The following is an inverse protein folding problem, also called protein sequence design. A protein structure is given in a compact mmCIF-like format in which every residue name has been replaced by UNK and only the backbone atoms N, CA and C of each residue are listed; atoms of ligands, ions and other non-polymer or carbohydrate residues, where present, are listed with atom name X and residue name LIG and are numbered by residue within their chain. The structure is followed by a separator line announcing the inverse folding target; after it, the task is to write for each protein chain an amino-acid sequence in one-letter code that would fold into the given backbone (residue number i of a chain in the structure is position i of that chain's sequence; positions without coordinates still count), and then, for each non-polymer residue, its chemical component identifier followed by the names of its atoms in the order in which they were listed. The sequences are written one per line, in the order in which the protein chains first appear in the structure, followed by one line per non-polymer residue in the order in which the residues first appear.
data_IF_850969180395
#
_entry.id   IF_850969180395
#
_cell.length_a   1.000
_cell.length_b   1.000
_cell.length_c   1.000
_cell.angle_alpha   90.00
_cell.angle_beta   90.00
_cell.angle_gamma   90.00
#
_symmetry.space_group_name_H-M   'P 1'
#
loop_
_entity.id
_entity.type
_entity.pdbx_description
1 polymer ?
#
# COMPACT_ATOMS: atom_id res chain seq x y z
N UNK A 1 30.49 -27.82 45.55
CA UNK A 1 29.46 -28.36 45.25
C UNK A 1 28.14 -27.61 45.73
N UNK A 2 27.56 -26.30 44.91
CA UNK A 2 26.30 -26.15 45.16
C UNK A 2 25.65 -25.24 44.01
N UNK A 3 24.40 -25.41 43.76
CA UNK A 3 23.85 -25.62 42.25
C UNK A 3 23.52 -23.77 42.49
N UNK A 4 23.28 -23.23 41.15
CA UNK A 4 22.63 -21.91 41.12
C UNK A 4 21.38 -22.34 40.01
N UNK A 5 20.45 -22.52 40.61
CA UNK A 5 19.43 -22.57 39.56
C UNK A 5 18.44 -21.12 39.35
N UNK A 6 18.71 -20.87 37.63
CA UNK A 6 18.18 -19.40 37.52
C UNK A 6 16.93 -19.51 37.03
N UNK A 7 16.02 -18.66 37.70
CA UNK A 7 14.79 -18.78 37.84
C UNK A 7 14.41 -17.57 36.82
N UNK A 8 13.61 -17.98 36.06
CA UNK A 8 13.34 -16.81 34.33
C UNK A 8 12.03 -16.08 35.35
N UNK A 9 11.52 -15.14 34.52
CA UNK A 9 10.56 -14.07 35.13
C UNK A 9 9.28 -14.71 34.28
N UNK A 10 8.50 -14.55 35.01
CA UNK A 10 6.86 -14.83 35.06
C UNK A 10 5.94 -13.84 34.31
N UNK A 11 5.77 -14.01 32.79
CA UNK A 11 5.08 -12.44 32.27
C UNK A 11 3.64 -12.46 32.85
N UNK A 12 2.99 -11.94 33.56
CA UNK A 12 2.03 -11.67 34.07
C UNK A 12 1.24 -11.01 32.31
N UNK A 13 -0.31 -12.08 32.52
CA UNK A 13 -1.03 -12.09 31.63
C UNK A 13 -1.90 -11.19 32.18
N UNK A 14 -2.43 -9.64 32.02
CA UNK A 14 -3.23 -9.37 32.16
C UNK A 14 -5.00 -9.45 31.63
N UNK A 15 -5.97 -10.03 31.92
CA UNK A 15 -7.57 -9.86 31.11
C UNK A 15 -7.62 -8.55 31.13
N UNK A 16 -8.02 -8.84 29.57
CA UNK A 16 -8.75 -7.75 28.58
C UNK A 16 -10.38 -7.61 29.19
N UNK A 17 -10.15 -6.43 29.85
CA UNK A 17 -11.76 -5.90 30.28
C UNK A 17 -12.83 -5.52 28.96
N UNK A 18 -13.93 -6.38 28.65
CA UNK A 18 -14.80 -5.88 27.58
C UNK A 18 -15.32 -4.70 27.50
N UNK A 19 -15.28 -3.06 26.82
CA UNK A 19 -15.32 -1.79 26.63
C UNK A 19 -17.12 -1.94 26.57
N UNK A 20 -18.20 -2.17 27.42
CA UNK A 20 -19.54 -1.85 26.91
C UNK A 20 -19.91 -0.70 26.06
N UNK A 21 -20.47 -0.90 24.37
CA UNK A 21 -20.74 -0.31 23.68
C UNK A 21 -22.26 0.27 24.69
N UNK A 22 -22.78 1.37 24.11
CA UNK A 22 -23.70 2.32 24.44
C UNK A 22 -24.60 2.02 23.50
N UNK A 23 -25.57 1.96 22.83
CA UNK A 23 -26.81 1.89 22.42
C UNK A 23 -27.10 2.79 22.83
N UNK A 24 -26.98 3.90 21.80
CA UNK A 24 -27.94 5.37 21.90
C UNK A 24 -29.71 4.80 21.35
N UNK A 25 -30.64 4.51 22.32
CA UNK A 25 -32.04 4.71 22.21
C UNK A 25 -32.34 6.19 21.78
N UNK A 26 -33.34 6.38 20.15
CA UNK A 26 -33.70 7.28 20.68
C UNK A 26 -35.47 7.53 20.77
N UNK A 27 -35.24 8.06 21.90
CA UNK A 27 -36.69 8.44 22.47
C UNK A 27 -37.17 9.26 21.35
N UNK A 28 -38.76 8.75 21.35
CA UNK A 28 -39.38 9.90 20.54
C UNK A 28 -39.89 11.05 21.42
N UNK A 29 -40.18 12.29 20.83
CA UNK A 29 -40.15 13.10 21.49
C UNK A 29 -41.21 13.91 20.68
N UNK A 30 -42.77 14.49 21.58
CA UNK A 30 -43.91 15.01 21.43
C UNK A 30 -44.10 16.37 21.38
N UNK A 31 -44.54 16.98 19.70
CA UNK A 31 -44.50 18.04 19.48
C UNK A 31 -45.04 19.29 20.00
N UNK A 32 -44.60 20.21 20.63
CA UNK A 32 -44.95 21.14 20.32
C UNK A 32 -43.81 22.45 21.49
N UNK A 33 -43.68 23.55 20.59
CA UNK A 33 -43.27 25.10 21.13
C UNK A 33 -41.63 24.81 20.48
N UNK A 34 -41.61 25.30 19.30
CA UNK A 34 -40.68 26.55 18.57
C UNK A 34 -39.98 27.31 19.69
N UNK A 35 -38.45 27.07 19.00
CA UNK A 35 -37.63 28.58 19.47
C UNK A 35 -36.61 28.01 18.83
N UNK A 36 -36.13 28.45 17.57
CA UNK A 36 -34.83 28.19 16.82
C UNK A 36 -33.51 28.93 17.19
N UNK A 37 -32.44 28.88 17.91
CA UNK A 37 -31.19 29.24 17.33
C UNK A 37 -30.76 28.71 16.30
N UNK A 38 -30.83 28.69 14.77
CA UNK A 38 -29.81 28.20 14.05
C UNK A 38 -29.20 29.16 13.36
N UNK A 39 -27.43 28.73 13.23
CA UNK A 39 -26.93 29.61 12.44
C UNK A 39 -25.45 29.58 12.89
N UNK A 40 -25.23 29.79 13.83
CA UNK A 40 -23.36 29.13 14.30
C UNK A 40 -22.76 27.63 15.19
N UNK A 41 -23.46 27.47 15.89
CA UNK A 41 -23.18 26.03 16.20
C UNK A 41 -23.30 25.30 15.03
N UNK A 42 -23.80 24.83 14.35
CA UNK A 42 -23.47 23.60 13.27
C UNK A 42 -22.22 23.74 12.57
N UNK A 43 -21.58 25.41 12.02
CA UNK A 43 -20.03 25.56 11.67
C UNK A 43 -19.35 25.04 12.26
N UNK A 44 -19.09 24.84 13.48
CA UNK A 44 -18.33 24.78 14.43
C UNK A 44 -18.26 23.03 14.57
N UNK A 45 -19.27 22.56 14.66
CA UNK A 45 -19.57 21.19 15.15
C UNK A 45 -19.09 20.74 13.65
N UNK A 46 -19.23 20.64 12.24
CA UNK A 46 -18.73 20.61 11.22
C UNK A 46 -16.99 20.96 11.16
N UNK A 47 -16.73 21.71 11.87
CA UNK A 47 -15.28 22.05 11.25
C UNK A 47 -14.68 20.68 12.53
N UNK A 48 -14.88 20.70 13.36
CA UNK A 48 -14.51 19.90 14.35
C UNK A 48 -14.80 17.96 13.90
N UNK A 49 -16.08 17.84 13.24
CA UNK A 49 -15.97 16.50 12.60
C UNK A 49 -15.07 16.10 11.50
N UNK A 50 -14.88 17.75 10.82
CA UNK A 50 -13.73 17.32 9.34
C UNK A 50 -12.27 17.00 10.11
N UNK A 51 -11.81 18.36 11.63
CA UNK A 51 -10.60 18.00 11.61
C UNK A 51 -10.52 16.32 12.59
N UNK A 52 -11.80 15.87 13.42
CA UNK A 52 -11.73 14.48 14.35
C UNK A 52 -11.67 13.15 12.63
N UNK A 53 -11.87 13.74 11.62
CA UNK A 53 -11.75 12.88 10.49
C UNK A 53 -10.78 12.58 9.71
N UNK A 54 -10.03 14.14 9.95
CA UNK A 54 -8.75 14.08 9.36
C UNK A 54 -7.48 13.34 10.17
N UNK A 55 -7.99 13.24 11.78
CA UNK A 55 -6.85 12.83 12.41
C UNK A 55 -6.81 11.12 12.33
N UNK A 56 -7.89 10.57 11.88
CA UNK A 56 -7.68 8.87 11.82
C UNK A 56 -6.18 8.51 11.61
N UNK A 57 -5.78 7.41 12.65
CA UNK A 57 -4.81 6.46 12.08
C UNK A 57 -5.02 6.01 10.92
N UNK A 58 -3.03 6.03 10.49
CA UNK A 58 -2.78 5.25 9.54
C UNK A 58 -2.04 4.27 9.34
N UNK A 59 -2.09 2.90 9.09
CA UNK A 59 -0.83 1.56 9.20
C UNK A 59 -0.73 1.95 7.92
N UNK A 60 1.01 1.88 7.77
CA UNK A 60 1.51 1.94 6.18
C UNK A 60 2.01 0.08 6.65
N UNK A 61 1.45 -0.74 5.76
CA UNK A 61 2.37 -2.01 5.53
C UNK A 61 3.03 -1.74 4.64
N UNK A 62 3.99 -1.47 4.22
CA UNK A 62 5.15 -1.54 3.03
C UNK A 62 6.10 -3.47 2.87
N UNK A 63 5.70 -3.60 1.38
CA UNK A 63 6.16 -4.76 1.39
C UNK A 63 7.60 -4.26 0.19
N UNK A 64 8.79 -4.63 0.63
CA UNK A 64 9.97 -3.76 0.11
C UNK A 64 10.93 -4.77 -0.63
N UNK A 65 10.28 -6.05 -0.89
CA UNK A 65 10.58 -6.92 -1.91
C UNK A 65 9.62 -6.31 -3.28
N UNK A 66 8.66 -6.70 -3.48
CA UNK A 66 7.58 -6.00 -4.10
C UNK A 66 7.90 -4.64 -4.90
N UNK A 67 7.91 -3.74 -3.94
CA UNK A 67 8.05 -2.26 -3.32
C UNK A 67 9.36 -1.51 -3.21
N UNK A 68 10.81 -2.03 -4.05
CA UNK A 68 12.00 -2.08 -3.46
C UNK A 68 12.16 -0.45 -3.53
N UNK A 69 13.24 0.29 -2.84
CA UNK A 69 13.91 1.78 -2.74
C UNK A 69 14.40 1.76 -4.00
N UNK A 70 14.08 2.45 -4.79
CA UNK A 70 14.81 2.75 -6.24
C UNK A 70 16.50 3.70 -5.82
N UNK A 71 17.24 3.19 -7.40
CA UNK A 71 18.28 3.99 -7.12
C UNK A 71 18.97 5.21 -7.21
N UNK A 72 19.43 5.87 -6.43
CA UNK A 72 19.72 7.49 -6.23
C UNK A 72 19.21 7.64 -4.87
N UNK A 73 17.84 7.40 -3.99
CA UNK A 73 16.92 7.50 -3.19
C UNK A 73 17.94 7.53 -2.10
N UNK A 74 17.55 8.70 -0.84
CA UNK A 74 18.16 8.74 0.20
C UNK A 74 17.03 8.10 1.02
N UNK A 75 17.51 6.81 1.71
CA UNK A 75 16.43 6.09 2.78
C UNK A 75 16.07 6.88 3.65
N UNK A 76 16.68 7.87 4.37
CA UNK A 76 16.42 8.64 5.10
C UNK A 76 15.20 9.17 5.18
N UNK A 77 14.85 9.28 3.65
CA UNK A 77 13.69 10.34 3.47
C UNK A 77 12.33 9.51 3.04
N UNK A 78 12.65 8.39 3.56
CA UNK A 78 11.04 7.61 2.18
C UNK A 78 10.18 7.92 3.65
N UNK A 79 10.38 7.51 4.86
CA UNK A 79 9.35 7.67 5.86
C UNK A 79 8.50 8.97 5.99
N UNK A 80 9.62 10.13 5.59
CA UNK A 80 9.43 11.57 5.72
C UNK A 80 8.08 11.66 4.39
N UNK A 81 8.65 10.71 3.34
CA UNK A 81 7.87 10.95 1.58
C UNK A 81 6.68 10.27 2.09
N UNK A 82 6.52 9.08 2.33
CA UNK A 82 5.45 8.36 2.84
C UNK A 82 4.69 9.47 3.52
N UNK A 83 4.90 9.55 4.75
CA UNK A 83 4.04 10.81 5.37
C UNK A 83 3.75 11.90 4.51
N UNK A 84 4.68 12.87 3.95
CA UNK A 84 4.04 13.85 3.29
C UNK A 84 3.46 13.94 2.34
N UNK A 85 3.25 12.82 1.32
CA UNK A 85 2.26 11.98 0.60
C UNK A 85 1.09 12.16 1.30
N UNK A 86 0.62 11.28 2.20
CA UNK A 86 -0.51 11.12 3.21
C UNK A 86 -1.11 12.50 3.60
N UNK A 87 -0.46 13.69 3.52
CA UNK A 87 -0.65 15.21 4.03
C UNK A 87 -1.13 15.58 3.15
N UNK A 88 -0.13 15.70 1.61
CA UNK A 88 -0.42 16.40 0.73
C UNK A 88 -1.96 15.80 0.05
N UNK A 89 -2.70 14.85 0.48
CA UNK A 89 -3.70 14.19 0.21
C UNK A 89 -4.77 14.44 1.40
N UNK A 90 -4.35 15.31 2.54
CA UNK A 90 -5.38 15.73 3.70
C UNK A 90 -5.66 14.77 4.42
N UNK A 91 -5.05 13.72 4.52
CA UNK A 91 -4.89 12.94 5.93
C UNK A 91 -3.78 13.39 6.41
N UNK A 92 -4.31 13.48 7.99
CA UNK A 92 -3.34 14.01 9.05
C UNK A 92 -3.09 13.54 9.90
N UNK A 93 -3.79 12.01 10.37
CA UNK A 93 -3.83 11.78 11.61
C UNK A 93 -2.01 10.89 11.98
N UNK A 94 -2.18 10.27 13.11
CA UNK A 94 -0.65 9.92 13.09
C UNK A 94 -0.90 8.17 12.11
N UNK A 95 0.82 8.20 11.58
CA UNK A 95 1.23 7.40 10.79
C UNK A 95 2.05 6.38 11.87
N UNK A 96 2.12 5.26 11.03
CA UNK A 96 2.63 4.00 12.05
C UNK A 96 2.99 3.23 10.10
N UNK A 97 4.37 3.12 10.39
CA UNK A 97 5.46 2.73 9.38
C UNK A 97 5.83 1.11 9.73
N UNK A 98 5.24 -0.12 9.19
CA UNK A 98 5.84 -1.46 9.06
C UNK A 98 6.38 -1.73 7.68
N UNK A 99 7.24 -2.07 7.58
CA UNK A 99 7.98 -2.80 6.33
C UNK A 99 8.37 -4.45 6.31
N UNK A 100 8.00 -5.17 5.37
CA UNK A 100 8.19 -6.33 5.71
C UNK A 100 8.30 -6.89 4.94
N UNK A 101 9.50 -8.19 5.22
CA UNK A 101 10.33 -8.98 4.05
C UNK A 101 11.89 -8.93 4.46
N UNK A 102 12.21 -10.29 3.32
CA UNK A 102 13.64 -10.75 3.81
C UNK A 102 14.95 -9.65 4.19
N UNK A 103 14.56 -9.17 5.68
CA UNK A 103 15.95 -8.56 6.06
C UNK A 103 17.26 -8.63 5.72
N UNK A 104 17.21 -9.89 5.06
CA UNK A 104 18.73 -10.28 4.98
C UNK A 104 18.79 -9.76 3.41
N UNK A 105 18.18 -9.52 2.60
CA UNK A 105 18.06 -9.19 1.11
C UNK A 105 18.91 -7.23 1.61
N UNK A 106 18.62 -6.59 2.37
CA UNK A 106 18.50 -5.25 2.80
C UNK A 106 19.97 -5.16 3.45
N UNK A 107 20.56 -4.21 3.01
CA UNK A 107 21.68 -3.17 3.48
C UNK A 107 21.96 -3.19 4.73
N UNK A 108 23.24 -3.33 5.24
CA UNK A 108 23.16 -2.96 7.13
C UNK A 108 22.78 -1.39 7.62
N UNK A 109 23.30 -0.85 6.43
CA UNK A 109 23.13 0.53 6.51
C UNK A 109 21.21 1.39 5.93
N UNK A 110 20.75 0.76 4.77
CA UNK A 110 19.39 0.69 4.71
C UNK A 110 18.87 -0.05 5.99
N UNK A 111 19.08 -0.93 6.11
CA UNK A 111 18.12 -1.04 7.68
C UNK A 111 18.41 -0.42 8.85
N UNK A 112 19.24 0.12 9.15
CA UNK A 112 19.41 0.93 10.48
C UNK A 112 19.29 2.60 9.51
N UNK A 113 19.07 2.82 8.69
CA UNK A 113 18.59 3.79 8.10
C UNK A 113 16.59 4.23 8.52
N UNK A 114 16.46 3.21 8.02
CA UNK A 114 14.82 3.00 8.22
C UNK A 114 14.57 2.73 9.49
N UNK A 115 14.99 2.01 10.18
CA UNK A 115 14.97 1.91 11.38
C UNK A 115 14.75 3.19 12.57
N UNK A 116 16.56 4.08 12.06
CA UNK A 116 16.46 5.31 12.64
C UNK A 116 15.65 6.78 12.55
N UNK A 117 14.31 6.30 11.09
CA UNK A 117 13.53 7.14 10.93
C UNK A 117 12.17 6.53 11.35
N UNK A 118 12.42 5.62 12.20
CA UNK A 118 10.87 4.87 13.14
C UNK A 118 10.08 4.14 12.41
N UNK A 119 10.83 3.45 11.12
CA UNK A 119 9.96 2.34 10.19
C UNK A 119 10.32 1.23 11.10
N UNK A 120 9.27 0.35 11.48
CA UNK A 120 9.35 -1.20 11.94
C UNK A 120 9.58 -2.04 10.71
N UNK A 121 10.85 -2.85 10.92
CA UNK A 121 11.48 -3.67 10.60
C UNK A 121 11.24 -5.29 10.56
N UNK A 122 10.00 -5.67 9.90
CA UNK A 122 9.56 -7.33 10.09
C UNK A 122 10.51 -8.44 9.63
N UNK A 123 11.04 -9.48 9.58
CA UNK A 123 12.00 -10.13 8.98
C UNK A 123 10.95 -11.09 8.58
N UNK A 124 10.62 -11.76 7.45
CA UNK A 124 10.18 -12.67 6.92
C UNK A 124 10.89 -13.25 5.79
N UNK A 125 11.12 -14.67 6.25
CA UNK A 125 12.18 -15.60 5.77
C UNK A 125 12.25 -15.82 4.43
N UNK A 126 12.58 -16.09 3.12
CA UNK A 126 12.19 -16.33 1.72
C UNK A 126 12.05 -17.95 1.88
N UNK A 127 11.52 -18.64 2.59
CA UNK A 127 11.66 -20.26 3.00
C UNK A 127 10.69 -20.81 1.90
N UNK A 128 9.91 -20.58 1.13
CA UNK A 128 9.42 -21.07 0.15
C UNK A 128 8.26 -19.98 -1.09
N UNK A 129 7.69 -20.18 -2.02
CA UNK A 129 6.54 -19.51 -2.85
C UNK A 129 5.24 -19.46 -1.84
N UNK A 130 4.98 -17.87 -1.54
CA UNK A 130 4.22 -17.76 -0.72
C UNK A 130 4.26 -17.72 1.04
N UNK A 131 5.59 -18.12 1.54
CA UNK A 131 5.41 -17.45 3.04
C UNK A 131 5.55 -16.02 3.29
N UNK A 132 6.02 -15.21 2.50
CA UNK A 132 5.16 -13.61 2.74
C UNK A 132 3.69 -13.47 2.90
N UNK A 133 2.93 -14.31 2.02
CA UNK A 133 1.75 -13.70 1.88
C UNK A 133 1.02 -14.45 3.16
N UNK A 134 1.56 -15.26 3.24
CA UNK A 134 0.93 -16.40 4.21
C UNK A 134 1.19 -15.85 5.70
N UNK A 135 2.23 -14.88 5.52
CA UNK A 135 2.96 -14.21 6.88
C UNK A 135 2.02 -12.89 7.03
N UNK A 136 1.67 -12.16 6.20
CA UNK A 136 1.38 -11.21 5.68
C UNK A 136 -0.25 -11.53 6.21
N UNK A 137 -1.24 -12.45 5.85
CA UNK A 137 -2.39 -12.55 5.87
C UNK A 137 -2.72 -12.50 7.44
N UNK A 138 -1.67 -13.49 7.66
CA UNK A 138 -1.89 -14.39 9.17
C UNK A 138 -1.87 -12.97 9.91
N UNK A 139 -0.58 -11.85 10.03
CA UNK A 139 -0.06 -10.44 10.77
C UNK A 139 -1.28 -9.60 10.51
N UNK A 140 -1.56 -9.04 9.31
CA UNK A 140 -3.12 -8.49 8.82
C UNK A 140 -4.51 -9.10 9.73
N UNK A 141 -4.80 -10.00 10.09
CA UNK A 141 -5.97 -11.00 10.46
C UNK A 141 -5.60 -10.32 11.85
N UNK A 142 -4.48 -10.18 12.28
CA UNK A 142 -4.35 -10.44 13.84
C UNK A 142 -4.62 -8.68 13.89
N UNK A 143 -4.04 -8.00 13.23
CA UNK A 143 -3.53 -6.63 13.14
C UNK A 143 -5.54 -5.66 13.49
N UNK A 144 -6.45 -6.53 11.77
CA UNK A 144 -7.52 -5.96 11.74
C UNK A 144 -8.26 -6.20 13.37
N UNK A 145 -8.02 -7.10 14.11
CA UNK A 145 -8.59 -7.56 15.48
C UNK A 145 -8.24 -6.64 16.59
N UNK A 146 -7.35 -5.80 16.62
CA UNK A 146 -6.72 -4.91 17.68
C UNK A 146 -7.04 -3.77 16.58
N UNK A 147 -7.58 -3.71 15.71
CA UNK A 147 -7.53 -1.59 14.99
C UNK A 147 -9.10 -1.78 14.00
N UNK A 148 -10.05 -1.80 14.70
CA UNK A 148 -11.26 -1.81 14.41
C UNK A 148 -11.43 -0.30 13.32
N UNK A 149 -12.30 -0.33 12.60
CA UNK A 149 -12.14 1.10 11.80
C UNK A 149 -13.13 2.09 12.75
N UNK A 150 -12.81 3.54 12.72
CA UNK A 150 -12.33 3.99 11.26
C UNK A 150 -10.94 3.71 11.29
N UNK A 151 -10.14 3.75 10.57
CA UNK A 151 -8.78 3.55 10.31
C UNK A 151 -8.39 3.73 8.66
N UNK A 152 -7.26 4.39 8.15
CA UNK A 152 -6.32 3.82 6.93
C UNK A 152 -5.55 2.74 7.41
N UNK A 153 -5.60 2.22 6.00
CA UNK A 153 -4.86 0.70 5.53
C UNK A 153 -4.08 0.86 4.17
N UNK A 154 -2.98 1.77 4.48
CA UNK A 154 -1.63 2.15 3.24
C UNK A 154 -1.13 0.76 3.10
N UNK A 155 -1.58 0.16 1.78
CA UNK A 155 -0.37 -0.86 1.02
C UNK A 155 0.82 -0.52 0.39
N UNK A 156 1.65 -0.63 0.59
CA UNK A 156 2.75 -0.36 -0.47
C UNK A 156 3.26 -1.73 -0.94
N UNK A 157 2.77 -2.00 -2.56
CA UNK A 157 3.12 -3.47 -3.06
C UNK A 157 2.67 -3.23 -4.45
N UNK A 158 3.09 -3.99 -5.41
CA UNK A 158 2.48 -4.77 -6.79
C UNK A 158 2.22 -5.66 -6.92
N UNK A 159 2.23 -6.85 -5.80
CA UNK A 159 1.31 -7.68 -5.73
C UNK A 159 -0.41 -7.78 -6.07
N UNK A 160 -0.68 -8.59 -7.34
CA UNK A 160 -2.17 -8.32 -7.55
C UNK A 160 -2.92 -9.26 -6.68
N UNK A 161 -2.57 -10.38 -5.94
CA UNK A 161 -3.11 -11.39 -4.91
C UNK A 161 -3.45 -10.61 -3.86
N UNK A 162 -2.86 -9.23 -3.38
CA UNK A 162 -3.46 -8.54 -2.06
C UNK A 162 -4.87 -7.75 -2.46
N UNK A 163 -5.38 -7.91 -4.14
CA UNK A 163 -6.40 -6.88 -4.47
C UNK A 163 -7.70 -7.54 -4.03
N UNK A 164 -7.70 -8.82 -3.70
CA UNK A 164 -8.83 -9.48 -2.95
C UNK A 164 -9.35 -9.08 -1.18
N UNK A 165 -7.76 -9.34 -0.49
CA UNK A 165 -7.91 -8.74 0.69
C UNK A 165 -8.10 -7.27 0.90
N UNK A 166 -7.64 -6.81 0.23
CA UNK A 166 -8.11 -4.95 -0.21
C UNK A 166 -9.64 -4.97 -0.06
N UNK A 167 -10.39 -5.49 -0.87
CA UNK A 167 -11.69 -5.13 -1.02
C UNK A 167 -12.14 -5.29 -0.39
N UNK A 168 -12.02 -6.70 0.50
CA UNK A 168 -12.75 -7.30 1.81
C UNK A 168 -12.23 -6.05 2.98
N UNK A 169 -11.49 -5.60 3.59
CA UNK A 169 -11.25 -4.77 4.38
C UNK A 169 -11.68 -3.13 3.98
N UNK A 170 -11.63 -2.84 2.63
CA UNK A 170 -12.89 -1.70 2.33
C UNK A 170 -14.70 -2.04 2.22
N UNK A 171 -14.86 -3.14 2.48
CA UNK A 171 -16.51 -3.69 2.56
C UNK A 171 -16.23 -4.03 4.18
N UNK A 172 -15.28 -3.85 4.84
CA UNK A 172 -15.65 -3.44 6.34
C UNK A 172 -14.96 -2.15 6.80
N UNK A 173 -14.69 -1.02 5.95
CA UNK A 173 -15.19 -0.22 6.37
C UNK A 173 -13.94 0.59 6.53
N UNK A 174 -12.36 0.03 5.82
CA UNK A 174 -11.56 0.58 6.02
C UNK A 174 -11.11 1.24 4.79
N UNK A 175 -10.36 2.62 5.26
CA UNK A 175 -10.41 3.48 3.70
C UNK A 175 -8.90 2.81 3.12
N UNK A 176 -9.31 2.49 1.58
CA UNK A 176 -7.75 1.68 1.62
C UNK A 176 -6.79 2.25 0.96
N UNK A 177 -5.72 2.57 1.41
CA UNK A 177 -4.67 3.76 0.42
C UNK A 177 -3.65 2.79 -0.23
N UNK A 178 -2.87 3.01 -1.61
CA UNK A 178 -2.17 2.10 -2.25
C UNK A 178 -0.69 2.61 -2.67
N UNK A 179 0.46 2.07 -2.77
CA UNK A 179 1.56 2.61 -3.43
C UNK A 179 1.76 1.78 -4.31
N UNK A 180 1.89 1.78 -5.90
CA UNK A 180 2.47 0.41 -6.28
C UNK A 180 3.75 1.31 -7.56
N UNK A 181 4.37 0.09 -8.09
CA UNK A 181 5.59 0.60 -9.06
C UNK A 181 3.98 0.75 -10.57
N UNK A 182 4.53 0.96 -11.26
CA UNK A 182 3.41 1.60 -12.74
C UNK A 182 3.55 0.28 -13.59
N UNK A 183 4.06 -0.99 -12.96
CA UNK A 183 3.60 -2.02 -13.35
C UNK A 183 2.65 -2.88 -12.98
N UNK A 184 1.75 -2.39 -11.83
CA UNK A 184 0.64 -3.22 -11.21
C UNK A 184 -0.71 -3.53 -11.95
N UNK A 185 -1.08 -4.35 -11.57
CA UNK A 185 -2.34 -4.57 -12.64
C UNK A 185 -3.39 -4.05 -11.85
N UNK A 186 -4.61 -2.93 -12.81
CA UNK A 186 -5.97 -2.15 -12.68
C UNK A 186 -6.64 -2.77 -11.72
N UNK A 187 -6.65 -4.13 -11.45
CA UNK A 187 -7.52 -5.33 -10.50
C UNK A 187 -6.99 -4.38 -8.91
N UNK A 188 -6.34 -4.61 -8.74
CA UNK A 188 -5.21 -4.28 -7.39
C UNK A 188 -5.53 -2.36 -7.25
N UNK A 189 -5.39 -1.67 -7.98
CA UNK A 189 -5.68 0.06 -8.01
C UNK A 189 -7.27 0.37 -7.61
N UNK A 190 -8.47 -0.81 -8.77
CA UNK A 190 -9.73 -0.68 -8.29
C UNK A 190 -10.20 -1.20 -6.92
N UNK A 191 -9.02 -1.40 -5.64
CA UNK A 191 -9.41 -2.22 -4.64
C UNK A 191 -9.33 -0.52 -3.56
N UNK A 192 -8.37 0.19 -4.18
CA UNK A 192 -7.96 1.22 -3.53
C UNK A 192 -8.75 2.68 -3.90
N UNK A 193 -8.98 3.67 -2.59
CA UNK A 193 -9.78 5.07 -2.69
C UNK A 193 -8.37 5.59 -2.59
N UNK A 194 -7.00 5.73 -2.73
CA UNK A 194 -6.05 6.79 -3.36
C UNK A 194 -5.17 6.14 -3.25
N UNK A 195 -4.10 6.41 -4.67
CA UNK A 195 -3.35 5.53 -5.20
C UNK A 195 -2.29 6.83 -5.70
N UNK A 196 -0.67 5.70 -4.81
CA UNK A 196 0.58 6.65 -5.88
C UNK A 196 1.35 5.52 -6.15
N UNK A 197 1.95 6.58 -7.40
CA UNK A 197 3.06 5.46 -7.85
C UNK A 197 4.47 5.68 -7.04
N UNK A 198 4.84 4.49 -6.76
CA UNK A 198 5.73 4.30 -5.35
C UNK A 198 7.22 4.95 -5.63
N UNK A 199 7.53 4.73 -6.72
CA UNK A 199 8.95 5.96 -7.41
C UNK A 199 8.59 6.72 -7.45
N UNK A 200 8.14 7.24 -8.32
CA UNK A 200 7.59 8.63 -7.65
C UNK A 200 7.91 9.14 -6.72
N UNK A 201 6.91 9.17 -5.40
CA UNK A 201 6.88 9.14 -3.84
C UNK A 201 8.10 9.51 -3.21
N UNK A 202 8.88 8.35 -3.72
CA UNK A 202 10.13 8.17 -2.96
C UNK A 202 11.36 8.80 -3.46
N UNK A 203 11.09 9.71 -4.61
CA UNK A 203 12.34 10.13 -5.04
C UNK A 203 11.72 11.59 -4.58
N UNK A 204 10.28 11.78 -4.71
CA UNK A 204 9.57 13.02 -3.62
C UNK A 204 9.52 14.02 -4.89
N UNK A 205 9.11 13.42 -6.08
CA UNK A 205 8.69 14.01 -7.23
C UNK A 205 7.36 14.84 -6.66
N UNK A 206 6.67 15.84 -7.31
CA UNK A 206 5.37 16.24 -6.99
C UNK A 206 4.60 15.35 -7.42
N UNK A 207 4.03 14.11 -6.38
CA UNK A 207 2.95 12.81 -7.00
C UNK A 207 1.59 13.56 -6.65
N UNK A 208 1.02 13.48 -7.90
CA UNK A 208 -0.46 13.68 -7.67
C UNK A 208 -1.24 12.02 -7.25
N UNK A 209 -1.87 12.03 -6.49
CA UNK A 209 -3.00 11.33 -5.92
C UNK A 209 -3.61 11.09 -6.64
N UNK A 210 -4.36 9.48 -7.74
CA UNK A 210 -5.05 9.28 -8.23
C UNK A 210 -6.31 8.29 -7.48
N UNK A 211 -7.50 9.71 -7.71
CA UNK A 211 -8.41 9.27 -6.46
C UNK A 211 -9.07 7.55 -7.31
N UNK A 212 -9.49 6.39 -7.14
CA UNK A 212 -10.11 5.36 -8.43
C UNK A 212 -11.38 4.86 -7.05
N UNK A 213 -11.68 5.77 -6.17
CA UNK A 213 -12.82 5.53 -5.02
C UNK A 213 -13.21 6.26 -4.07
N UNK A 214 -14.66 6.97 -3.94
CA UNK A 214 -15.16 7.35 -2.25
C UNK A 214 -15.12 6.64 -0.99
N UNK A 215 -14.13 7.50 -0.05
CA UNK A 215 -14.78 6.74 0.97
C UNK A 215 -15.80 5.43 1.22
N UNK A 216 -15.26 4.34 2.03
CA UNK A 216 -16.14 3.18 2.44
C UNK A 216 -17.40 3.30 3.16
N UNK A 217 -17.62 4.52 4.12
CA UNK A 217 -18.24 4.81 4.76
C UNK A 217 -19.69 6.43 4.49
N UNK A 218 -19.06 6.80 2.91
CA UNK A 218 -19.96 6.95 2.03
C UNK A 218 -19.78 9.06 1.87
N UNK A 219 -20.29 9.32 1.34
CA UNK A 219 -20.73 10.69 0.92
C UNK A 219 -21.23 11.88 2.08
N UNK A 220 -21.72 11.66 3.48
CA UNK A 220 -21.87 12.65 4.24
C UNK A 220 -21.46 12.08 5.98
N UNK A 221 -20.71 13.05 6.14
CA UNK A 221 -20.26 12.63 7.70
C UNK A 221 -18.84 11.72 7.63
N UNK A 222 -18.62 11.36 6.98
CA UNK A 222 -17.64 10.18 6.08
C UNK A 222 -16.13 10.97 7.57
N UNK A 223 -15.80 9.66 7.89
CA UNK A 223 -14.62 9.84 9.42
C UNK A 223 -13.34 10.36 8.39
N UNK A 224 -12.93 9.82 6.70
CA UNK A 224 -12.23 9.77 6.33
C UNK A 224 -12.06 11.17 5.12
N UNK A 225 -12.82 12.16 5.29
CA UNK A 225 -13.12 13.23 4.66
C UNK A 225 -13.73 12.85 3.39
N UNK A 226 -14.07 13.77 2.69
CA UNK A 226 -14.44 13.80 1.33
C UNK A 226 -13.88 14.79 -0.07
N UNK A 227 -13.10 13.54 -0.34
CA UNK A 227 -12.94 14.02 -1.99
C UNK A 227 -14.05 14.29 -3.09
N UNK A 228 -13.62 15.61 -3.58
CA UNK A 228 -14.77 16.51 -4.39
C UNK A 228 -14.08 16.53 -5.82
N UNK A 229 -13.36 16.13 -6.46
CA UNK A 229 -12.62 15.47 -7.80
C UNK A 229 -13.31 14.42 -8.11
N UNK A 230 -13.12 14.42 -9.37
CA UNK A 230 -13.57 13.44 -10.76
C UNK A 230 -12.68 11.91 -10.09
N UNK A 231 -13.05 11.48 -9.99
CA UNK A 231 -12.56 9.68 -9.81
C UNK A 231 -11.30 9.52 -11.11
N UNK A 232 -10.24 8.50 -10.86
CA UNK A 232 -9.38 8.10 -11.94
C UNK A 232 -10.17 6.87 -12.58
N UNK A 233 -9.70 6.32 -13.70
CA UNK A 233 -10.33 4.72 -14.06
C UNK A 233 -9.17 4.35 -13.80
N UNK A 234 -9.39 3.27 -13.05
CA UNK A 234 -8.02 2.34 -12.67
C UNK A 234 -7.96 1.51 -14.37
N UNK A 235 -8.68 1.44 -15.64
CA UNK A 235 -8.16 0.47 -16.93
C UNK A 235 -7.59 1.55 -17.73
N UNK A 236 -7.68 2.93 -17.88
CA UNK A 236 -7.35 3.57 -18.66
C UNK A 236 -5.74 3.80 -19.08
N UNK A 237 -5.42 3.80 -18.13
CA UNK A 237 -3.49 3.72 -17.80
C UNK A 237 -3.26 2.63 -18.69
N UNK A 238 -3.50 1.24 -18.12
CA UNK A 238 -3.20 0.35 -19.05
C UNK A 238 -2.90 0.47 -20.47
N UNK A 239 -3.81 0.71 -21.60
CA UNK A 239 -3.77 1.30 -22.30
C UNK A 239 -2.26 1.79 -22.91
N UNK A 240 -2.47 2.68 -22.51
CA UNK A 240 -1.38 3.11 -22.79
C UNK A 240 0.42 2.68 -22.24
N UNK A 241 0.34 2.27 -21.70
CA UNK A 241 1.46 1.35 -20.87
C UNK A 241 1.71 0.38 -21.72
N UNK A 242 0.07 -1.08 -22.19
CA UNK A 242 0.44 -1.35 -22.99
C UNK A 242 1.15 -1.13 -24.71
N UNK A 243 0.44 -0.41 -24.96
CA UNK A 243 1.11 0.90 -26.23
C UNK A 243 2.36 0.76 -25.81
N UNK A 244 3.15 1.91 -24.97
CA UNK A 244 4.21 1.99 -24.95
C UNK A 244 5.20 0.72 -24.89
N UNK A 245 4.72 -0.50 -24.29
CA UNK A 245 5.65 -1.25 -24.22
C UNK A 245 5.79 -2.25 -25.68
N UNK A 246 4.26 -2.06 -26.07
CA UNK A 246 4.67 -2.99 -27.61
C UNK A 246 5.69 -2.17 -28.42
N UNK A 247 5.70 -0.54 -28.03
CA UNK A 247 6.45 0.08 -28.97
C UNK A 247 7.51 -0.17 -28.71
N UNK A 248 8.17 -0.21 -27.51
CA UNK A 248 9.51 -0.30 -27.28
C UNK A 248 10.21 -1.70 -27.33
N UNK A 249 9.28 -2.54 -27.51
CA UNK A 249 9.51 -4.08 -27.81
C UNK A 249 9.74 -3.92 -29.82
N UNK A 250 8.99 -3.38 -30.38
CA UNK A 250 9.29 -3.32 -32.06
C UNK A 250 10.59 -2.37 -32.07
N UNK A 251 10.67 -1.21 -31.22
CA UNK A 251 12.09 -0.48 -31.54
C UNK A 251 13.21 -1.70 -31.04
N UNK A 252 13.36 -2.38 -30.31
CA UNK A 252 14.41 -3.46 -29.93
C UNK A 252 14.76 -4.50 -31.00
N UNK A 253 13.35 -4.56 -31.93
CA UNK A 253 13.66 -5.96 -33.28
C UNK A 253 13.98 -5.11 -34.53
N UNK A 254 14.26 -3.42 -34.06
CA UNK A 254 13.83 -3.00 -35.29
C UNK A 254 16.04 -2.43 -35.76
N UNK A 255 16.74 -2.80 -34.96
CA UNK A 255 18.20 -2.51 -34.33
C UNK A 255 18.97 -3.93 -34.39
N UNK A 256 18.45 -5.37 -35.14
CA UNK A 256 19.37 -6.33 -34.80
C UNK A 256 19.54 -6.61 -35.47
N UNK A 257 20.86 -6.22 -36.50
CA UNK A 257 21.23 -5.81 -37.27
C UNK A 257 21.55 -7.79 -37.97
N UNK A 258 20.95 -8.39 -38.74
CA UNK A 258 21.16 -9.53 -39.20
C UNK A 258 22.07 -10.83 -38.67
N UNK A 259 22.50 -11.69 -37.94
CA UNK A 259 23.80 -12.44 -37.89
C UNK A 259 24.31 -13.02 -39.25
N UNK A 260 25.50 -13.22 -39.50
CA UNK A 260 26.01 -13.79 -40.34
C UNK A 260 25.90 -15.39 -39.87
N UNK A 261 25.29 -16.32 -40.81
CA UNK A 261 25.28 -17.84 -40.85
C UNK A 261 26.45 -18.47 -40.53
N UNK A 262 27.00 -19.26 -39.48
CA UNK A 262 27.94 -19.66 -39.28
C UNK A 262 28.48 -20.99 -40.32
N UNK A 263 29.44 -20.30 -41.03
CA UNK A 263 29.85 -21.55 -42.32
C UNK A 263 30.04 -22.67 -42.19
N UNK A 264 30.13 -23.53 -40.72
CA UNK A 264 29.69 -24.80 -40.69
C UNK A 264 28.54 -25.59 -40.68
N UNK A 265 27.75 -24.61 -40.92
CA UNK A 265 26.32 -24.98 -41.67
C UNK A 265 25.78 -24.69 -42.96
N UNK A 266 26.28 -24.38 -43.77
CA UNK A 266 26.65 -24.36 -45.03
C UNK A 266 26.58 -25.97 -45.51
N UNK A 267 28.16 -25.91 -45.18
CA UNK A 267 28.61 -27.66 -45.82
C UNK A 267 28.25 -29.11 -45.28
N UNK A 268 26.61 -28.65 -44.68
CA UNK A 268 25.75 -29.61 -44.04
C UNK A 268 24.64 -29.81 -44.94
N UNK A 269 24.52 -28.35 -45.88
CA UNK A 269 23.39 -28.21 -46.47
C UNK A 269 23.56 -28.48 -47.96
N UNK A 270 24.51 -28.46 -48.80
CA UNK A 270 25.28 -28.69 -49.99
C UNK A 270 26.48 -29.37 -49.78
N UNK A 271 27.05 -30.86 -49.50
CA UNK A 271 27.76 -31.64 -50.06
C UNK A 271 28.73 -30.81 -51.05
N UNK A 272 29.66 -30.26 -51.81
CA UNK A 272 30.70 -30.30 -53.24
C UNK A 272 30.43 -31.17 -53.93
N UNK A 273 29.50 -31.38 -54.99
CA UNK A 273 29.30 -32.53 -55.77
C UNK A 273 30.62 -32.01 -57.29
N UNK A 274 31.93 -32.24 -56.20
CA UNK A 274 32.88 -32.41 -57.62
C UNK A 274 33.36 -34.00 -57.64
N UNK A 275 32.87 -34.43 -58.69
CA UNK A 275 34.10 -35.04 -59.67
C UNK A 275 33.60 -35.70 -61.11
N UNK A 276 33.78 -35.06 -61.92
CA UNK A 276 34.71 -35.87 -63.15
C UNK A 276 33.64 -36.47 -64.15
N UNK A 277 33.29 -35.78 -65.48
CA UNK A 277 33.99 -35.78 -66.78
C UNK A 277 33.64 -35.50 -67.85
#
# INVERSE_FOLDING_TARGET
MKTLALRAPLLRLHPLRPKLIFFYSAAAEDPLHRRRPEGYHSSSLRRQHEEESRSVRVSVWWDFENCGIPCGVNVFRVAQRITSALRSSGIKGPVTINAFGDVAQLSRTTQEALTSTGVCLTHVPNSGKNSSDRFFLADLVYWVSQNPPPMHFFLISGDRDFANILHRLRMSNYNILLASTDSASGILWSSATIMWSWNALVRGEDVVAKHFSHPPDGFYGSWYGHYKGVLDDPFIDMDQIAIAQSEESMEQIADTKPRPIPRALVNRIWPDTDLVS
#
